data_IF_582905161220
#
_entry.id   IF_582905161220
#
_cell.length_a   1.000
_cell.length_b   1.000
_cell.length_c   1.000
_cell.angle_alpha   90.00
_cell.angle_beta   90.00
_cell.angle_gamma   90.00
#
_symmetry.space_group_name_H-M   'P 1'
#
loop_
_entity.id
_entity.type
_entity.pdbx_description
1 polymer ?
#
# COMPACT_ATOMS: atom_id res chain seq x y z
N UNK A 1 7.46 16.57 -24.94
CA UNK A 1 6.76 15.45 -24.48
C UNK A 1 7.26 13.99 -25.06
N UNK A 2 7.18 12.95 -23.80
CA UNK A 2 7.30 11.92 -23.63
C UNK A 2 6.56 10.91 -24.36
N UNK A 3 6.65 9.53 -25.18
CA UNK A 3 5.81 8.93 -25.61
C UNK A 3 6.48 7.73 -25.24
N UNK A 4 5.14 6.82 -24.45
CA UNK A 4 5.27 5.46 -24.15
C UNK A 4 4.62 4.44 -25.01
N UNK A 5 5.72 3.73 -25.75
CA UNK A 5 4.84 2.90 -26.35
C UNK A 5 4.60 1.43 -25.36
N UNK A 6 3.24 0.29 -26.28
CA UNK A 6 3.57 -0.22 -25.24
C UNK A 6 4.67 -1.54 -25.03
N UNK A 7 4.95 -2.26 -24.42
CA UNK A 7 6.11 -3.64 -24.03
C UNK A 7 5.87 -4.27 -25.15
N UNK A 8 7.19 -4.26 -25.65
CA UNK A 8 7.92 -5.09 -27.23
C UNK A 8 9.60 -5.26 -26.71
N UNK A 9 10.10 -6.42 -27.14
CA UNK A 9 11.32 -6.84 -26.79
C UNK A 9 12.45 -6.60 -28.08
N UNK A 10 11.45 -5.77 -29.25
CA UNK A 10 12.25 -5.79 -30.27
C UNK A 10 12.50 -4.00 -30.74
N UNK A 11 11.68 -3.69 -29.80
CA UNK A 11 11.28 -1.79 -30.20
C UNK A 11 12.24 -1.26 -29.02
N UNK A 12 12.37 0.25 -29.52
CA UNK A 12 12.46 0.98 -28.50
C UNK A 12 10.87 1.58 -28.30
N UNK A 13 10.87 1.78 -26.74
CA UNK A 13 9.36 1.97 -25.88
C UNK A 13 9.26 3.47 -25.99
N UNK A 14 10.24 4.14 -25.85
CA UNK A 14 10.13 5.35 -25.02
C UNK A 14 10.96 6.32 -26.69
N UNK A 15 10.33 7.32 -26.69
CA UNK A 15 10.57 8.60 -27.65
C UNK A 15 10.23 9.56 -27.11
N UNK A 16 11.09 10.93 -27.15
CA UNK A 16 11.22 12.34 -26.78
C UNK A 16 10.65 13.10 -28.25
N UNK A 17 9.79 13.52 -28.52
CA UNK A 17 9.27 14.54 -29.30
C UNK A 17 9.18 15.96 -28.61
N UNK A 18 10.44 16.78 -29.06
CA UNK A 18 10.66 18.60 -29.09
C UNK A 18 9.90 19.14 -29.64
N UNK A 19 9.97 20.45 -30.17
CA UNK A 19 9.12 21.14 -30.88
C UNK A 19 10.62 22.45 -31.14
N UNK A 20 11.31 22.35 -32.15
CA UNK A 20 12.13 23.26 -32.73
C UNK A 20 11.76 24.21 -33.89
N UNK A 21 12.07 25.43 -34.47
CA UNK A 21 12.05 26.67 -35.77
C UNK A 21 13.29 25.53 -36.61
N UNK A 22 12.99 25.51 -37.48
CA UNK A 22 14.04 25.39 -38.53
C UNK A 22 14.21 26.42 -39.43
N UNK A 23 15.77 26.21 -40.11
CA UNK A 23 16.19 27.45 -40.67
C UNK A 23 15.76 28.03 -41.33
N UNK A 24 14.81 27.81 -41.83
CA UNK A 24 14.06 28.74 -42.60
C UNK A 24 12.30 29.62 -41.96
N UNK A 25 12.34 29.10 -40.43
CA UNK A 25 11.35 29.39 -39.60
C UNK A 25 10.46 28.59 -40.03
N UNK A 26 10.17 27.59 -40.47
CA UNK A 26 9.31 26.62 -40.09
C UNK A 26 9.26 25.75 -38.95
N UNK A 27 7.97 25.17 -38.42
CA UNK A 27 7.91 24.71 -36.86
C UNK A 27 8.37 22.76 -37.11
N UNK A 28 9.52 22.66 -37.02
CA UNK A 28 9.59 20.82 -37.03
C UNK A 28 9.22 20.44 -35.54
N UNK A 29 9.33 18.81 -35.23
CA UNK A 29 8.93 18.31 -34.63
C UNK A 29 10.12 17.21 -34.58
N UNK A 30 11.02 16.92 -33.96
CA UNK A 30 11.87 16.19 -34.16
C UNK A 30 11.66 14.87 -32.96
N UNK A 31 11.96 13.60 -33.48
CA UNK A 31 11.91 12.47 -32.54
C UNK A 31 12.99 11.37 -32.14
N UNK A 32 13.56 11.90 -30.84
CA UNK A 32 14.68 11.22 -30.38
C UNK A 32 14.65 9.62 -29.80
N UNK A 33 15.01 8.88 -30.17
CA UNK A 33 14.53 7.34 -29.76
C UNK A 33 15.27 7.64 -28.17
N UNK A 34 14.58 6.83 -26.96
CA UNK A 34 15.22 6.97 -25.92
C UNK A 34 15.22 5.32 -24.91
N UNK A 35 14.82 5.01 -23.89
CA UNK A 35 15.46 3.92 -23.15
C UNK A 35 14.07 2.95 -24.09
N UNK A 36 14.80 1.77 -24.34
CA UNK A 36 14.25 0.15 -24.66
C UNK A 36 14.47 -0.83 -23.53
N UNK A 37 13.22 -1.28 -23.62
CA UNK A 37 12.96 -2.49 -23.00
C UNK A 37 11.77 -2.08 -22.14
N UNK A 38 11.40 -1.40 -21.56
CA UNK A 38 10.12 -1.11 -20.83
C UNK A 38 9.29 -0.47 -21.54
N UNK A 39 8.18 -1.19 -21.58
CA UNK A 39 6.84 -0.45 -21.99
C UNK A 39 5.86 -0.16 -21.23
N UNK A 40 4.79 0.34 -21.56
CA UNK A 40 2.83 0.46 -21.05
C UNK A 40 2.20 -0.92 -21.33
N UNK A 41 2.28 -1.26 -20.02
CA UNK A 41 0.54 -2.16 -20.02
C UNK A 41 -0.81 -1.93 -20.21
N UNK A 42 -0.62 -0.76 -19.56
CA UNK A 42 -1.97 -0.02 -19.73
C UNK A 42 -1.92 1.13 -19.94
N UNK A 43 -2.60 2.16 -21.12
CA UNK A 43 -2.26 3.48 -21.64
C UNK A 43 -3.72 4.25 -20.82
N UNK A 44 -4.50 3.51 -19.85
CA UNK A 44 -5.19 4.45 -18.67
C UNK A 44 -4.08 4.46 -17.61
N UNK A 45 -3.14 3.76 -16.93
CA UNK A 45 -2.56 3.80 -16.08
C UNK A 45 -1.31 4.74 -15.91
N UNK A 46 -1.34 6.02 -16.83
CA UNK A 46 -0.78 7.62 -16.57
C UNK A 46 -1.24 8.25 -15.67
N UNK A 47 -0.34 8.65 -14.96
CA UNK A 47 -0.37 9.83 -14.07
C UNK A 47 0.54 10.05 -13.30
N UNK A 48 0.49 11.54 -12.92
CA UNK A 48 1.26 12.19 -11.95
C UNK A 48 1.06 12.17 -10.54
N UNK A 49 1.71 11.89 -9.86
CA UNK A 49 1.59 11.75 -8.38
C UNK A 49 2.58 12.78 -8.05
N UNK A 50 2.50 13.55 -7.72
CA UNK A 50 3.31 14.90 -7.49
C UNK A 50 4.05 15.32 -8.85
N UNK A 51 5.55 15.17 -8.98
CA UNK A 51 5.91 15.86 -9.84
C UNK A 51 7.14 13.97 -10.12
N UNK A 52 6.41 13.23 -9.98
CA UNK A 52 6.44 11.70 -10.78
C UNK A 52 5.60 11.63 -11.73
N UNK A 53 6.08 11.32 -12.83
CA UNK A 53 5.16 10.84 -13.76
C UNK A 53 5.16 9.26 -13.76
N UNK A 54 3.71 8.67 -13.20
CA UNK A 54 3.90 7.14 -13.01
C UNK A 54 3.15 6.92 -14.07
N UNK A 55 3.49 5.48 -14.36
CA UNK A 55 3.05 4.76 -15.33
C UNK A 55 3.14 3.27 -15.41
N UNK A 56 2.33 2.49 -15.60
CA UNK A 56 1.92 0.33 -15.20
C UNK A 56 3.28 -0.32 -16.48
N UNK A 57 4.13 -1.01 -16.46
CA UNK A 57 4.90 -1.64 -16.82
C UNK A 57 4.78 -3.30 -16.64
N UNK A 58 4.81 -3.99 -17.47
CA UNK A 58 5.29 -5.78 -16.65
C UNK A 58 5.69 -5.63 -15.55
N UNK A 59 6.42 -5.31 -15.01
CA UNK A 59 7.21 -5.08 -14.08
C UNK A 59 6.73 -4.73 -12.39
N UNK A 60 5.81 -3.42 -12.63
CA UNK A 60 5.09 -2.90 -11.46
C UNK A 60 5.02 -1.74 -12.04
N UNK A 61 4.73 -0.27 -11.54
CA UNK A 61 4.65 0.88 -11.37
C UNK A 61 6.21 1.46 -11.70
N UNK A 62 6.22 2.37 -12.27
CA UNK A 62 7.52 2.97 -12.69
C UNK A 62 7.45 4.32 -12.79
N UNK A 63 8.26 5.29 -12.75
CA UNK A 63 8.29 7.00 -13.32
C UNK A 63 9.46 6.61 -14.07
N UNK A 64 9.37 7.69 -14.93
CA UNK A 64 10.46 8.29 -16.05
C UNK A 64 10.97 9.23 -15.35
N UNK A 65 12.54 9.32 -14.88
CA UNK A 65 13.28 10.54 -14.13
C UNK A 65 13.88 11.00 -14.92
N UNK A 66 14.86 11.83 -14.47
CA UNK A 66 16.18 12.32 -15.06
C UNK A 66 17.46 11.60 -13.59
N UNK A 67 18.13 11.04 -14.53
CA UNK A 67 19.79 11.21 -13.77
C UNK A 67 20.33 12.13 -13.89
N UNK A 68 20.56 12.89 -12.72
CA UNK A 68 21.72 14.21 -12.61
C UNK A 68 23.19 13.94 -12.27
N UNK A 69 23.79 13.26 -13.62
CA UNK A 69 24.73 12.68 -13.50
C UNK A 69 26.59 13.73 -14.48
N UNK A 70 25.99 14.87 -14.11
CA UNK A 70 27.12 15.79 -14.86
C UNK A 70 26.44 16.60 -16.12
N UNK A 71 27.13 16.84 -17.22
CA UNK A 71 26.62 17.84 -17.93
C UNK A 71 25.63 17.51 -18.88
N UNK A 72 25.69 15.96 -18.90
CA UNK A 72 24.14 15.26 -19.27
C UNK A 72 22.95 15.37 -18.93
N UNK A 73 21.95 15.70 -18.77
CA UNK A 73 20.64 15.04 -18.03
C UNK A 73 20.39 13.72 -18.66
N UNK A 74 20.53 12.00 -18.61
CA UNK A 74 20.13 10.92 -18.74
C UNK A 74 18.51 11.05 -18.85
N UNK A 75 17.35 10.58 -19.12
CA UNK A 75 16.25 9.80 -18.80
C UNK A 75 16.71 8.38 -18.40
N UNK A 76 15.79 8.17 -17.07
CA UNK A 76 15.73 6.44 -17.05
C UNK A 76 14.38 6.22 -16.48
N UNK A 77 14.34 4.57 -16.58
CA UNK A 77 12.86 4.53 -15.63
C UNK A 77 13.48 3.56 -14.38
N UNK A 78 12.47 4.18 -13.39
CA UNK A 78 13.06 3.58 -12.10
C UNK A 78 11.43 2.97 -11.57
N UNK A 79 11.82 1.78 -10.84
CA UNK A 79 10.74 1.45 -10.08
C UNK A 79 9.95 1.80 -9.22
N UNK A 80 8.88 1.97 -8.70
CA UNK A 80 8.24 2.73 -7.92
C UNK A 80 7.29 2.22 -6.77
N UNK A 81 7.16 0.57 -7.23
CA UNK A 81 6.38 -0.28 -6.83
C UNK A 81 6.79 -1.41 -5.87
N UNK A 82 8.13 -1.37 -5.67
CA UNK A 82 8.93 -2.68 -5.27
C UNK A 82 8.37 -3.89 -3.78
N UNK A 83 7.82 -2.87 -3.47
CA UNK A 83 7.21 -3.62 -2.16
C UNK A 83 5.51 -4.51 -2.51
N UNK A 84 5.06 -4.00 -3.56
CA UNK A 84 3.53 -4.61 -4.13
C UNK A 84 3.95 -5.59 -5.44
N UNK A 85 5.06 -5.46 -6.20
CA UNK A 85 5.30 -6.12 -7.38
C UNK A 85 5.30 -7.85 -7.35
N UNK A 86 5.49 -8.48 -6.02
CA UNK A 86 5.35 -9.48 -5.75
C UNK A 86 4.12 -10.28 -5.98
N UNK A 87 3.14 -9.29 -5.78
CA UNK A 87 1.61 -9.26 -5.71
C UNK A 87 0.97 -8.74 -6.77
N UNK A 88 1.24 -7.83 -7.40
CA UNK A 88 0.57 -6.72 -8.52
C UNK A 88 1.29 -7.46 -9.84
N UNK A 89 2.37 -8.31 -10.06
CA UNK A 89 2.33 -8.65 -11.47
C UNK A 89 1.77 -9.43 -11.55
N UNK A 90 0.98 -10.19 -10.78
CA UNK A 90 0.28 -11.42 -10.79
C UNK A 90 -1.29 -11.13 -10.73
N UNK A 91 -1.66 -10.27 -11.07
CA UNK A 91 -3.09 -10.07 -11.52
C UNK A 91 -3.05 -9.33 -13.12
N UNK A 92 -4.46 -9.22 -13.48
CA UNK A 92 -4.80 -9.29 -14.99
C UNK A 92 -4.36 -7.56 -14.77
N UNK A 93 -3.04 -7.11 -15.67
CA UNK A 93 -2.54 -5.79 -16.17
C UNK A 93 -3.12 -4.56 -17.19
N UNK A 94 -3.90 -5.33 -18.14
CA UNK A 94 -3.89 -5.00 -19.41
C UNK A 94 -5.66 -3.91 -19.31
N UNK A 95 -6.11 -4.32 -18.22
CA UNK A 95 -7.43 -3.45 -17.83
C UNK A 95 -7.30 -2.52 -16.69
N UNK A 96 -5.48 -1.94 -16.69
CA UNK A 96 -5.33 -1.19 -15.52
C UNK A 96 -6.13 -0.05 -15.66
N UNK A 97 -6.61 1.02 -14.79
CA UNK A 97 -6.71 1.85 -14.99
C UNK A 97 -6.39 2.78 -13.24
N UNK A 98 -5.98 4.10 -13.61
CA UNK A 98 -5.09 4.83 -12.54
C UNK A 98 -6.12 6.23 -12.44
N UNK A 99 -5.77 6.49 -11.11
CA UNK A 99 -5.92 8.40 -11.20
C UNK A 99 -5.36 8.90 -9.82
N UNK A 100 -4.90 9.81 -9.93
CA UNK A 100 -4.91 10.42 -8.77
C UNK A 100 -5.41 11.26 -7.76
N UNK A 101 -5.58 11.17 -6.54
CA UNK A 101 -6.92 12.02 -5.87
C UNK A 101 -5.78 11.52 -4.14
N UNK A 102 -5.99 12.89 -3.62
CA UNK A 102 -5.59 13.29 -2.70
C UNK A 102 -4.52 13.12 -2.00
N UNK A 103 -3.92 13.17 -3.10
CA UNK A 103 -2.03 13.06 -2.82
C UNK A 103 -1.98 11.23 -2.63
N UNK A 104 -2.88 10.73 -3.00
CA UNK A 104 -2.46 8.59 -3.74
C UNK A 104 -2.35 9.07 -5.15
N UNK A 105 -1.63 8.05 -5.47
CA UNK A 105 -1.50 7.19 -6.69
C UNK A 105 -2.58 6.18 -6.76
N UNK A 106 -3.82 6.21 -7.13
CA UNK A 106 -4.81 4.73 -7.12
C UNK A 106 -4.49 3.87 -8.61
N UNK A 107 -3.91 2.87 -8.47
CA UNK A 107 -4.24 1.84 -9.80
C UNK A 107 -5.28 0.44 -9.26
N UNK A 108 -6.10 0.49 -10.36
CA UNK A 108 -7.41 -0.52 -10.32
C UNK A 108 -6.59 -1.79 -11.25
N UNK A 109 -6.49 -3.20 -10.51
CA UNK A 109 -6.25 -3.87 -11.63
C UNK A 109 -7.92 -5.27 -11.86
N UNK A 110 -8.89 -4.40 -11.57
CA UNK A 110 -9.79 -5.49 -11.01
C UNK A 110 -10.70 -4.63 -9.68
N UNK A 111 -10.75 -6.10 -9.32
CA UNK A 111 -11.12 -5.65 -7.62
C UNK A 111 -10.18 -5.49 -6.67
N UNK A 112 -8.83 -5.46 -7.44
CA UNK A 112 -7.70 -5.27 -6.53
C UNK A 112 -7.29 -3.57 -6.79
N UNK A 113 -6.93 -2.53 -5.87
CA UNK A 113 -6.16 -1.33 -6.06
C UNK A 113 -5.37 -0.80 -4.87
N UNK A 114 -4.46 -0.37 -5.62
CA UNK A 114 -3.38 -0.19 -4.80
C UNK A 114 -2.54 1.42 -5.13
N UNK A 115 -2.24 1.50 -3.99
CA UNK A 115 -2.30 2.84 -3.42
C UNK A 115 -1.25 3.73 -3.05
N UNK A 116 -0.28 4.42 -3.89
CA UNK A 116 1.24 4.94 -3.48
C UNK A 116 0.51 6.33 -3.09
N UNK A 117 1.43 6.29 -1.70
CA UNK A 117 0.74 7.61 -0.94
C UNK A 117 2.08 8.77 -1.28
N UNK A 118 1.78 9.44 -1.70
CA UNK A 118 3.07 10.59 -2.20
C UNK A 118 4.13 11.25 -0.72
N UNK A 119 3.30 11.30 0.71
CA UNK A 119 3.65 12.06 1.66
C UNK A 119 4.63 11.15 2.15
N UNK A 120 4.64 9.41 2.02
CA UNK A 120 5.84 8.37 2.62
C UNK A 120 6.61 8.20 1.50
N UNK A 121 7.82 8.49 1.02
CA UNK A 121 8.77 8.20 0.38
C UNK A 121 9.75 7.27 1.00
N UNK A 122 9.75 5.97 0.69
CA UNK A 122 10.45 4.57 1.59
C UNK A 122 11.60 4.08 0.50
N UNK A 123 12.88 4.57 1.15
CA UNK A 123 14.11 4.24 -0.14
C UNK A 123 15.61 4.10 1.49
N UNK A 124 16.07 3.44 0.74
CA UNK A 124 17.51 3.65 0.93
C UNK A 124 18.15 4.69 0.77
N UNK A 125 18.71 5.71 1.98
CA UNK A 125 19.57 6.80 1.14
C UNK A 125 21.17 6.52 1.00
N UNK A 126 21.21 5.55 0.60
CA UNK A 126 22.29 4.95 -0.11
C UNK A 126 22.18 4.81 -1.93
N UNK A 127 21.11 4.90 -2.60
CA UNK A 127 20.70 4.81 -3.69
C UNK A 127 19.99 5.95 -3.89
N UNK A 128 19.90 6.50 -4.97
CA UNK A 128 18.71 8.08 -6.02
C UNK A 128 17.04 7.30 -5.84
N UNK A 129 17.22 5.98 -5.75
CA UNK A 129 15.89 5.50 -5.79
C UNK A 129 15.29 5.28 -4.61
N UNK A 130 13.87 5.94 -4.13
CA UNK A 130 13.07 5.34 -3.38
C UNK A 130 11.23 4.97 -4.30
N UNK A 131 10.91 4.06 -3.21
CA UNK A 131 9.65 3.71 -3.75
C UNK A 131 8.64 4.77 -3.07
N UNK A 132 7.00 4.32 -3.14
CA UNK A 132 6.25 4.60 -1.98
C UNK A 132 5.74 4.26 -1.31
N UNK A 133 5.04 4.47 -0.34
CA UNK A 133 4.81 3.60 0.70
C UNK A 133 3.10 3.24 -0.19
N UNK A 134 2.53 1.79 -0.10
CA UNK A 134 1.74 1.10 -1.12
C UNK A 134 0.32 0.92 -0.13
N UNK A 135 -0.37 0.79 -0.24
CA UNK A 135 -2.29 0.16 0.57
C UNK A 135 -2.81 -0.72 -0.51
N UNK A 136 -3.04 -1.42 0.05
CA UNK A 136 -3.69 -2.77 -1.11
C UNK A 136 -5.36 -2.53 -0.49
N UNK A 137 -6.09 -1.87 -1.37
CA UNK A 137 -7.43 -2.48 -1.21
C UNK A 137 -8.26 -3.31 -1.88
N UNK A 138 -9.08 -3.95 -1.34
CA UNK A 138 -9.70 -5.14 -2.15
C UNK A 138 -11.41 -4.92 -1.96
N UNK A 139 -11.57 -5.25 -3.16
CA UNK A 139 -13.08 -5.43 -3.16
C UNK A 139 -13.94 -3.60 -3.89
N UNK A 140 -12.94 -3.38 -4.69
CA UNK A 140 -12.96 -1.78 -5.38
C UNK A 140 -13.18 -2.14 -6.49
N UNK A 141 -14.30 -2.66 -7.72
CA UNK A 141 -14.05 -3.14 -8.42
C UNK A 141 -13.89 -1.75 -10.16
N UNK A 142 -13.09 -1.03 -9.46
CA UNK A 142 -12.90 0.38 -10.28
C UNK A 142 -12.60 0.02 -11.63
N UNK A 143 -13.33 0.43 -12.80
CA UNK A 143 -13.23 0.14 -14.13
C UNK A 143 -12.89 1.68 -14.84
N UNK A 144 -13.08 2.74 -14.17
CA UNK A 144 -12.64 4.30 -14.71
C UNK A 144 -12.59 5.12 -13.10
N UNK A 145 -11.68 5.34 -12.79
CA UNK A 145 -11.79 6.91 -12.37
C UNK A 145 -12.26 7.99 -12.54
N UNK A 146 -12.51 8.95 -11.91
CA UNK A 146 -12.97 10.15 -11.64
C UNK A 146 -12.59 11.34 -10.37
N UNK A 147 -11.71 12.24 -10.51
CA UNK A 147 -11.68 13.11 -9.48
C UNK A 147 -12.48 14.44 -10.00
N UNK A 148 -13.73 15.12 -9.30
CA UNK A 148 -14.08 15.77 -9.41
C UNK A 148 -14.49 17.28 -8.43
N UNK A 149 -13.72 17.88 -8.24
CA UNK A 149 -13.82 18.79 -7.10
C UNK A 149 -13.63 18.28 -5.56
N UNK A 150 -12.15 17.69 -5.31
CA UNK A 150 -11.71 16.57 -4.32
C UNK A 150 -12.53 15.70 -3.54
N UNK A 151 -14.01 15.19 -4.89
CA UNK A 151 -14.26 13.70 -4.44
C UNK A 151 -13.80 12.93 -5.79
N UNK A 152 -14.15 11.31 -5.09
CA UNK A 152 -13.39 10.49 -5.79
C UNK A 152 -14.55 9.27 -6.39
N UNK A 153 -14.75 9.16 -7.53
CA UNK A 153 -15.93 8.65 -8.52
C UNK A 153 -15.26 7.29 -9.24
N UNK A 154 -16.17 5.63 -9.21
CA UNK A 154 -15.74 5.21 -10.16
C UNK A 154 -16.81 4.74 -10.73
N UNK A 155 -16.49 4.17 -11.78
CA UNK A 155 -17.54 3.00 -12.81
C UNK A 155 -17.03 1.43 -12.86
N UNK A 156 -17.92 0.66 -12.37
CA UNK A 156 -17.87 -0.33 -12.22
C UNK A 156 -18.22 -1.03 -13.44
N UNK A 157 -17.76 -2.36 -13.77
CA UNK A 157 -17.56 -3.01 -14.89
C UNK A 157 -19.20 -3.18 -15.53
N UNK A 158 -20.40 -3.49 -14.26
CA UNK A 158 -21.48 -3.03 -14.95
C UNK A 158 -22.62 -1.79 -14.82
N UNK A 159 -21.53 -1.23 -14.95
CA UNK A 159 -22.59 -0.10 -15.06
C UNK A 159 -22.33 1.09 -13.98
N UNK A 160 -22.45 0.68 -12.80
CA UNK A 160 -22.59 1.56 -11.77
C UNK A 160 -21.59 2.52 -11.60
N UNK A 161 -22.24 3.76 -11.28
CA UNK A 161 -20.91 4.94 -10.69
C UNK A 161 -21.10 5.06 -9.24
N UNK A 162 -20.02 4.45 -9.03
CA UNK A 162 -20.21 4.50 -7.04
C UNK A 162 -19.10 6.07 -6.82
N UNK A 163 -19.28 6.27 -5.41
CA UNK A 163 -18.29 7.55 -4.65
C UNK A 163 -17.82 7.01 -3.71
N UNK A 164 -16.56 7.28 -3.44
CA UNK A 164 -15.74 6.90 -2.06
C UNK A 164 -16.11 8.01 -1.42
N UNK A 165 -16.39 7.58 0.22
CA UNK A 165 -16.91 8.54 1.13
C UNK A 165 -16.40 9.77 1.09
N UNK A 166 -16.93 10.52 1.74
CA UNK A 166 -16.31 11.74 2.48
C UNK A 166 -17.19 12.89 3.00
N UNK A 167 -18.66 12.38 2.81
CA UNK A 167 -19.64 13.50 3.46
C UNK A 167 -20.73 12.32 4.05
N UNK A 168 -20.70 11.33 4.60
CA UNK A 168 -20.99 10.67 5.79
C UNK A 168 -20.47 10.81 7.49
N UNK A 169 -21.53 11.00 7.97
CA UNK A 169 -20.64 11.41 9.06
C UNK A 169 -21.26 10.40 10.18
N UNK A 170 -20.46 10.32 11.51
CA UNK A 170 -20.68 9.57 12.76
C UNK A 170 -19.96 7.73 12.32
N UNK A 171 -20.37 7.29 12.68
CA UNK A 171 -19.59 5.81 12.79
C UNK A 171 -20.28 5.48 11.07
N UNK A 172 -21.34 5.23 10.88
CA UNK A 172 -21.88 4.64 9.39
C UNK A 172 -21.23 4.95 8.33
N UNK A 173 -20.03 6.24 8.25
CA UNK A 173 -19.03 6.01 7.37
C UNK A 173 -17.88 5.23 7.07
N UNK A 174 -18.15 4.15 8.25
CA UNK A 174 -17.21 2.87 8.33
C UNK A 174 -17.99 1.69 7.97
N UNK A 175 -18.95 1.68 7.06
CA UNK A 175 -19.03 0.34 6.17
C UNK A 175 -19.61 0.70 5.11
N UNK A 176 -19.84 -0.13 4.35
CA UNK A 176 -20.41 -0.43 2.93
C UNK A 176 -21.71 -0.95 2.96
N UNK A 177 -22.52 0.02 2.60
CA UNK A 177 -24.26 -0.80 2.55
C UNK A 177 -24.52 -1.89 3.73
N UNK A 178 -24.25 -1.18 4.99
CA UNK A 178 -24.52 -1.97 6.11
C UNK A 178 -23.00 -3.09 6.31
N UNK A 179 -22.42 -2.98 5.41
CA UNK A 179 -21.29 -4.69 6.00
C UNK A 179 -19.81 -3.60 6.17
N UNK A 180 -19.41 -4.73 7.04
CA UNK A 180 -18.28 -3.95 7.40
C UNK A 180 -17.16 -3.82 6.63
N UNK A 181 -16.33 -2.89 6.35
CA UNK A 181 -15.26 -2.45 5.68
C UNK A 181 -13.64 -2.97 6.60
N UNK A 182 -13.28 -4.12 6.33
CA UNK A 182 -12.38 -4.67 6.77
C UNK A 182 -10.89 -3.95 6.42
N UNK A 183 -10.30 -3.80 7.66
CA UNK A 183 -9.21 -2.76 7.53
C UNK A 183 -8.01 -3.97 8.39
N UNK A 184 -6.82 -4.24 7.94
CA UNK A 184 -6.28 -4.99 8.32
C UNK A 184 -4.29 -4.57 8.18
N UNK A 185 -3.49 -5.24 9.21
CA UNK A 185 -2.50 -4.21 8.86
C UNK A 185 -1.36 -5.72 9.85
N UNK A 186 -0.67 -6.13 8.49
CA UNK A 186 0.58 -6.76 8.92
C UNK A 186 1.72 -6.52 8.83
N UNK A 187 2.46 -6.90 9.52
CA UNK A 187 4.13 -7.04 9.56
C UNK A 187 4.71 -7.33 8.30
N UNK A 188 6.01 -7.15 7.67
CA UNK A 188 7.15 -8.27 7.75
C UNK A 188 6.37 -9.34 8.56
N UNK A 189 7.25 -10.95 8.00
CA UNK A 189 7.34 -12.09 8.83
C UNK A 189 8.71 -11.97 8.97
N UNK A 190 9.07 -11.07 10.21
CA UNK A 190 10.44 -10.56 10.37
C UNK A 190 11.30 -11.98 11.21
N UNK A 191 12.58 -12.24 10.42
CA UNK A 191 13.26 -13.40 11.68
C UNK A 191 13.95 -12.37 11.75
N UNK A 192 13.96 -11.03 12.38
CA UNK A 192 14.46 -10.51 13.76
C UNK A 192 16.42 -10.19 12.96
N UNK A 193 16.67 -10.59 12.20
CA UNK A 193 17.88 -10.28 11.36
C UNK A 193 18.83 -11.59 11.34
N UNK A 194 17.99 -13.32 11.77
CA UNK A 194 19.01 -14.00 11.85
C UNK A 194 17.93 -15.61 11.53
N UNK A 195 17.27 -15.85 10.13
CA UNK A 195 17.26 -16.85 10.13
C UNK A 195 17.46 -18.10 10.87
N UNK A 196 18.96 -18.43 11.18
CA UNK A 196 19.49 -19.60 11.34
C UNK A 196 19.43 -19.80 13.15
N UNK A 197 18.92 -18.52 14.28
CA UNK A 197 19.11 -18.44 15.43
C UNK A 197 17.36 -18.21 15.69
N UNK A 198 16.21 -19.67 16.74
CA UNK A 198 15.43 -19.85 16.68
C UNK A 198 15.60 -18.48 18.00
N UNK A 199 14.66 -17.63 17.81
CA UNK A 199 14.12 -16.72 19.21
C UNK A 199 12.27 -16.59 19.78
N UNK A 200 12.06 -16.05 20.66
CA UNK A 200 11.39 -16.36 21.74
C UNK A 200 10.62 -15.16 21.78
N UNK A 201 9.35 -14.77 21.96
CA UNK A 201 8.51 -13.41 22.02
C UNK A 201 8.41 -13.74 23.89
N UNK A 202 8.87 -12.98 24.48
CA UNK A 202 8.45 -13.23 25.82
C UNK A 202 6.84 -12.73 26.12
N UNK A 203 6.69 -13.69 27.58
CA UNK A 203 5.18 -12.72 27.60
C UNK A 203 4.56 -11.45 27.88
N UNK A 204 5.47 -10.53 27.98
CA UNK A 204 5.22 -9.04 28.11
C UNK A 204 5.98 -8.47 27.08
N UNK A 205 5.76 -7.08 26.88
CA UNK A 205 6.30 -6.07 26.74
C UNK A 205 6.36 -5.71 25.09
N UNK A 206 5.87 -6.85 24.62
CA UNK A 206 4.97 -6.42 23.05
C UNK A 206 3.57 -5.82 22.99
N UNK A 207 3.59 -5.10 22.05
CA UNK A 207 2.08 -4.22 22.25
C UNK A 207 1.82 -3.72 20.81
N UNK A 208 0.70 -3.05 20.54
CA UNK A 208 0.67 -2.20 19.47
C UNK A 208 0.03 -0.50 20.07
N UNK A 209 0.33 0.04 19.18
CA UNK A 209 -0.17 1.63 19.81
C UNK A 209 -1.06 1.55 18.64
N UNK A 210 -2.55 2.16 18.83
CA UNK A 210 -3.60 2.34 17.98
C UNK A 210 -4.25 3.57 18.04
N UNK A 211 -5.01 3.82 16.94
CA UNK A 211 -5.78 5.31 16.70
C UNK A 211 -7.18 5.33 17.20
N UNK A 212 -7.55 6.22 18.25
CA UNK A 212 -8.56 5.90 19.18
C UNK A 212 -9.65 6.47 18.14
N UNK A 213 -10.54 5.78 18.28
CA UNK A 213 -11.69 6.10 17.51
C UNK A 213 -13.19 6.01 18.41
N UNK A 214 -14.31 6.21 18.28
CA UNK A 214 -15.67 6.34 19.19
C UNK A 214 -16.30 4.89 19.22
N UNK A 215 -16.15 4.35 18.05
CA UNK A 215 -16.30 2.85 17.69
C UNK A 215 -15.32 2.36 17.42
N UNK A 216 -14.67 0.87 17.78
CA UNK A 216 -13.33 0.43 17.36
C UNK A 216 -13.03 -0.39 18.39
N UNK A 217 -12.42 -1.65 17.40
CA UNK A 217 -12.14 -2.99 17.84
C UNK A 217 -10.97 -4.02 17.47
N UNK A 218 -10.08 -4.46 17.89
CA UNK A 218 -8.90 -5.16 17.28
C UNK A 218 -8.80 -6.53 17.54
N UNK A 219 -8.76 -7.67 16.54
CA UNK A 219 -8.03 -8.66 16.97
C UNK A 219 -6.52 -8.48 16.49
N UNK A 220 -5.90 -9.33 16.99
CA UNK A 220 -4.17 -9.69 16.92
C UNK A 220 -3.78 -10.55 16.44
N UNK A 221 -3.57 -11.43 15.47
CA UNK A 221 -2.73 -12.55 15.00
C UNK A 221 -1.36 -12.80 15.44
N UNK A 222 -0.65 -13.68 15.98
CA UNK A 222 0.44 -14.10 15.31
C UNK A 222 0.81 -15.15 14.47
N UNK A 223 1.57 -15.28 13.43
CA UNK A 223 2.02 -15.97 12.86
C UNK A 223 3.46 -16.21 12.43
N UNK A 224 3.82 -17.58 13.20
CA UNK A 224 4.91 -18.02 13.90
C UNK A 224 5.19 -19.05 12.59
N UNK A 225 6.73 -19.05 12.06
CA UNK A 225 7.35 -19.74 11.32
C UNK A 225 8.16 -20.48 12.48
N UNK A 226 7.67 -22.01 12.78
CA UNK A 226 8.95 -22.39 13.11
C UNK A 226 10.15 -23.79 12.89
N UNK A 227 9.71 -23.70 11.42
CA UNK A 227 10.87 -24.89 10.34
C UNK A 227 9.94 -25.11 9.01
N UNK A 228 9.68 -25.94 8.79
CA UNK A 228 8.28 -26.10 7.94
C UNK A 228 6.87 -26.21 7.80
N UNK A 229 6.53 -25.59 8.64
CA UNK A 229 4.95 -25.17 9.01
C UNK A 229 5.40 -23.54 9.64
N UNK A 230 4.10 -22.75 9.18
CA UNK A 230 3.42 -21.97 9.85
C UNK A 230 2.61 -21.86 10.85
N UNK A 231 2.75 -21.56 11.88
CA UNK A 231 1.15 -21.65 12.84
C UNK A 231 0.75 -20.29 13.01
N UNK A 232 -0.48 -19.79 12.78
CA UNK A 232 -1.31 -18.92 13.61
C UNK A 232 -2.14 -18.80 14.34
N UNK A 233 -1.81 -17.67 15.39
CA UNK A 233 -2.77 -17.78 16.33
C UNK A 233 -3.30 -16.50 17.03
N UNK A 234 -4.04 -16.67 17.41
CA UNK A 234 -4.96 -15.40 18.26
C UNK A 234 -4.09 -15.08 19.40
N UNK A 235 -3.64 -14.33 19.53
CA UNK A 235 -3.01 -13.03 20.22
C UNK A 235 -4.07 -12.56 21.47
N UNK A 236 -4.74 -11.77 20.75
CA UNK A 236 -5.92 -10.83 21.88
C UNK A 236 -7.10 -10.37 20.94
N UNK A 237 -7.90 -10.09 21.16
CA UNK A 237 -9.25 -9.92 21.07
C UNK A 237 -9.96 -8.22 21.88
N UNK A 238 -9.87 -7.46 21.29
CA UNK A 238 -10.58 -5.94 22.56
C UNK A 238 -11.05 -4.98 21.78
N UNK A 239 -12.26 -4.01 22.84
CA UNK A 239 -13.10 -3.32 22.11
C UNK A 239 -11.92 -2.18 22.68
N UNK A 240 -12.15 -1.34 21.91
CA UNK A 240 -11.42 0.09 21.53
C UNK A 240 -12.13 1.19 21.83
N UNK A 241 -13.32 1.53 21.95
CA UNK A 241 -14.35 2.53 22.32
C UNK A 241 -13.97 3.90 22.77
N UNK A 242 -14.04 4.97 22.20
CA UNK A 242 -14.13 6.31 23.10
C UNK A 242 -15.50 6.68 23.60
N UNK A 243 -15.79 6.85 25.12
CA UNK A 243 -16.82 7.51 24.57
C UNK A 243 -17.11 8.92 24.31
N UNK A 244 -18.12 8.80 23.52
CA UNK A 244 -19.15 10.00 22.94
C UNK A 244 -20.93 9.83 23.44
N UNK A 245 -21.38 11.27 23.66
CA UNK A 245 -22.84 11.11 24.21
C UNK A 245 -23.63 11.05 23.04
N UNK A 246 -23.53 11.07 21.77
CA UNK A 246 -24.28 10.81 20.29
C UNK A 246 -23.90 9.50 20.55
N UNK A 247 -23.11 8.99 20.91
CA UNK A 247 -22.64 7.51 20.31
C UNK A 247 -22.81 6.42 21.73
N UNK A 248 -24.35 6.19 22.24
CA UNK A 248 -24.15 5.63 23.77
C UNK A 248 -24.54 3.98 23.35
N UNK A 249 -23.52 2.51 23.60
CA UNK A 249 -23.72 1.55 23.56
C UNK A 249 -23.70 0.91 25.04
N UNK A 250 -24.63 0.78 25.64
CA UNK A 250 -24.53 0.01 27.12
C UNK A 250 -23.67 -1.48 26.86
N UNK A 251 -23.84 -2.38 26.11
CA UNK A 251 -22.41 -3.41 25.96
C UNK A 251 -21.11 -3.16 26.02
N UNK A 252 -20.92 -1.94 25.71
CA UNK A 252 -19.86 -1.42 25.03
C UNK A 252 -19.20 -0.11 25.73
N UNK A 253 -19.63 0.09 27.05
CA UNK A 253 -19.56 1.21 27.71
C UNK A 253 -18.21 1.88 27.93
N UNK A 254 -17.94 2.92 27.52
CA UNK A 254 -16.11 3.07 27.89
C UNK A 254 -16.50 4.22 28.77
N UNK A 255 -15.09 4.52 29.55
CA UNK A 255 -15.33 5.84 30.15
C UNK A 255 -13.71 6.58 29.80
N UNK A 256 -13.32 6.19 28.90
CA UNK A 256 -12.38 7.00 27.76
C UNK A 256 -12.68 8.18 27.02
N UNK A 257 -12.63 9.26 27.28
CA UNK A 257 -13.28 10.55 26.66
C UNK A 257 -11.78 11.10 26.11
N UNK A 258 -10.58 10.35 26.29
CA UNK A 258 -9.34 11.59 25.70
C UNK A 258 -9.31 10.87 24.50
N UNK A 259 -8.80 11.49 23.06
CA UNK A 259 -8.63 11.14 21.40
C UNK A 259 -6.85 10.94 21.83
N UNK A 260 -6.32 10.37 23.14
CA UNK A 260 -5.06 9.75 22.98
C UNK A 260 -5.12 8.51 22.37
N UNK A 261 -3.83 8.74 21.44
CA UNK A 261 -2.99 6.82 21.43
C UNK A 261 -3.09 5.90 22.29
N UNK A 262 -3.86 4.97 22.16
CA UNK A 262 -3.94 3.86 22.71
C UNK A 262 -2.82 2.76 22.80
N UNK A 263 -2.13 2.15 24.18
CA UNK A 263 -1.75 1.10 23.92
C UNK A 263 -2.47 -0.37 24.15
N UNK A 264 -2.20 -1.29 23.26
CA UNK A 264 -2.95 -2.54 23.56
C UNK A 264 -1.55 -3.56 24.08
N UNK A 265 -1.04 -3.74 24.77
CA UNK A 265 -0.04 -5.00 25.44
C UNK A 265 -0.76 -6.26 25.27
N UNK A 266 0.17 -7.05 24.31
CA UNK A 266 -0.04 -8.48 24.00
C UNK A 266 0.62 -9.47 25.49
N UNK A 267 -0.49 -10.41 26.01
CA UNK A 267 0.38 -11.13 26.82
C UNK A 267 0.66 -12.65 26.52
N UNK A 268 1.17 -12.58 25.34
CA UNK A 268 1.23 -13.92 24.30
C UNK A 268 2.72 -14.47 24.46
N UNK A 269 2.99 -15.55 24.57
CA UNK A 269 4.56 -15.91 24.54
C UNK A 269 4.40 -17.04 23.19
N UNK A 270 5.54 -16.91 22.50
CA UNK A 270 5.32 -17.61 21.40
C UNK A 270 7.25 -17.87 21.44
N UNK A 271 7.16 -19.29 21.04
CA UNK A 271 8.77 -19.94 21.14
C UNK A 271 9.01 -20.49 20.14
N UNK A 272 10.57 -20.52 20.11
CA UNK A 272 11.45 -21.12 19.17
C UNK A 272 10.53 -20.55 18.01
N UNK A 273 10.21 -19.77 17.52
CA UNK A 273 10.11 -19.51 16.02
C UNK A 273 11.78 -18.72 15.28
N UNK A 274 11.69 -18.96 14.36
CA UNK A 274 12.34 -18.63 12.83
C UNK A 274 11.80 -16.90 12.92
N UNK A 275 10.95 -16.93 12.16
CA UNK A 275 10.14 -16.09 11.78
C UNK A 275 8.78 -15.35 12.55
N UNK A 276 8.62 -14.30 12.76
CA UNK A 276 7.09 -13.70 13.00
C UNK A 276 6.63 -12.73 12.43
N UNK A 277 5.26 -12.79 12.17
CA UNK A 277 4.21 -11.79 11.48
C UNK A 277 3.26 -11.29 12.92
N UNK A 278 3.02 -9.86 12.74
CA UNK A 278 1.92 -9.93 13.13
C UNK A 278 0.76 -9.41 12.52
N UNK A 279 -0.38 -9.43 13.03
CA UNK A 279 -1.66 -9.02 12.14
C UNK A 279 -2.62 -8.75 12.71
N UNK A 280 -2.66 -7.12 12.48
CA UNK A 280 -3.72 -6.46 13.44
C UNK A 280 -5.24 -6.18 12.58
N UNK A 281 -6.03 -6.66 12.55
CA UNK A 281 -7.27 -6.76 11.66
C UNK A 281 -8.33 -6.40 12.56
N UNK A 282 -9.47 -5.24 12.18
CA UNK A 282 -10.77 -4.79 12.46
C UNK A 282 -11.75 -5.18 10.84
N UNK A 283 -12.77 -6.43 11.42
CA UNK A 283 -13.75 -6.84 10.57
C UNK A 283 -14.87 -6.58 11.11
N UNK A 284 -15.70 -5.37 12.20
CA UNK A 284 -16.62 -4.66 12.77
C UNK A 284 -17.58 -3.84 11.96
N UNK A 285 -18.89 -4.12 11.77
CA UNK A 285 -19.80 -2.62 11.25
C UNK A 285 -19.43 -1.92 11.94
N UNK A 286 -19.17 -0.66 10.84
CA UNK A 286 -19.28 0.79 11.77
C UNK A 286 -18.36 0.95 12.57
N UNK A 287 -17.25 0.31 12.59
CA UNK A 287 -16.27 1.03 13.70
C UNK A 287 -14.77 1.71 12.60
N UNK A 288 -14.10 2.60 13.39
CA UNK A 288 -13.00 3.15 13.19
C UNK A 288 -11.93 1.98 13.15
N UNK A 289 -10.52 2.32 12.44
CA UNK A 289 -9.59 1.67 12.42
C UNK A 289 -8.47 2.11 12.43
N UNK A 290 -6.73 2.03 12.93
CA UNK A 290 -6.06 2.45 12.66
C UNK A 290 -4.89 2.05 13.51
N UNK A 291 -3.53 1.97 13.12
CA UNK A 291 -2.48 1.31 13.64
C UNK A 291 -1.28 2.72 13.91
N UNK A 292 -0.90 2.72 14.54
CA UNK A 292 0.11 3.50 14.69
C UNK A 292 1.35 3.09 14.62
N UNK A 293 1.47 2.06 15.51
CA UNK A 293 2.80 1.34 15.13
C UNK A 293 2.84 0.10 16.25
N UNK A 294 3.60 -0.57 16.30
CA UNK A 294 3.58 -1.81 16.80
C UNK A 294 5.31 -2.57 17.65
N UNK A 295 5.20 -2.42 18.85
CA UNK A 295 6.73 -2.89 19.30
C UNK A 295 6.70 -4.76 19.42
N UNK A 296 7.51 -5.30 19.02
CA UNK A 296 8.15 -6.29 19.13
C UNK A 296 9.48 -6.49 19.94
N UNK A 297 9.22 -7.32 21.02
CA UNK A 297 10.34 -7.85 21.87
C UNK A 297 10.48 -9.34 21.83
N UNK A 298 11.86 -9.92 21.66
CA UNK A 298 11.94 -11.16 21.76
C UNK A 298 13.69 -11.30 22.50
N UNK A 299 13.92 -12.48 22.76
CA UNK A 299 15.12 -12.94 22.62
C UNK A 299 15.50 -14.20 22.27
N UNK A 300 16.95 -14.20 21.87
CA UNK A 300 17.67 -15.51 21.30
C UNK A 300 17.61 -16.39 22.21
N UNK A 301 17.67 -17.81 21.38
CA UNK A 301 17.71 -19.43 21.69
C UNK A 301 18.59 -19.83 21.08
N UNK A 302 18.22 -21.16 20.57
CA UNK A 302 19.27 -22.09 19.89
C UNK A 302 19.02 -22.09 18.28
N UNK A 303 20.10 -22.28 18.26
CA UNK A 303 20.35 -22.47 16.29
C UNK A 303 19.16 -23.46 16.05
N UNK A 304 18.66 -23.20 14.67
CA UNK A 304 17.82 -24.07 13.85
C UNK A 304 18.62 -25.55 13.28
N UNK A 305 18.36 -26.60 13.81
CA UNK A 305 18.84 -27.84 13.41
C UNK A 305 18.13 -28.36 12.26
N UNK A 306 19.85 -29.23 11.75
CA UNK A 306 20.00 -29.51 10.17
C UNK A 306 18.46 -30.79 10.46
N UNK A 307 17.75 -30.40 9.23
CA UNK A 307 16.92 -31.49 9.11
C UNK A 307 17.61 -33.08 8.65
N UNK A 308 17.42 -34.30 9.39
CA UNK A 308 17.53 -35.09 8.95
C UNK A 308 17.33 -36.42 7.96
#
# INVERSE_FOLDING_TARGET
>A
LVIVKEDSDQDSTFFIRSAELSSDGTAIFPMQQGITGVGAVSKYAFDYLRDDPLFLTKDGVSAVTLVSGGISQQRTVQNRSEYINARLTKENLSDAVSCVWNGFYLLSTGESVYLADSRQKVGSQRYETYGYEWYHWQGVPARAWLEHGGELYFGTETGKLCKMNTDVEGTFKYNDDGEAIIASWATKSDDDGDFMVRKTLPKRGTGAMIKPYTRSSIKVYAVATTGDDDKTSLVTSRSMDIFDYNDIDFTRFSFITTGSARIIAFDTKVKKYIALQFILENDVVNEGFGVYGIIKRYTHGNYVKRSG
#
